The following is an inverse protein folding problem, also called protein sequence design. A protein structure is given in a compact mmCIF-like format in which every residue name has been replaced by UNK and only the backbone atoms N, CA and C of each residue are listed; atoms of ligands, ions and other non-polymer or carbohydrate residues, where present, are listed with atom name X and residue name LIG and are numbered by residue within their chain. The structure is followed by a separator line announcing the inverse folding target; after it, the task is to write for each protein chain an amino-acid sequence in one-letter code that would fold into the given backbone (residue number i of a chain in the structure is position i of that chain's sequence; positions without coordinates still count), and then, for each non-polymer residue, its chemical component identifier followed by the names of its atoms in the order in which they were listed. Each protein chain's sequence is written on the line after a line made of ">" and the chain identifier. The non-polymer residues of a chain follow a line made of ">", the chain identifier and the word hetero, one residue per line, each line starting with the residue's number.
data_IF_706922908163
#
_entry.id   IF_706922908163
#
_cell.length_a   1.000
_cell.length_b   1.000
_cell.length_c   1.000
_cell.angle_alpha   90.00
_cell.angle_beta   90.00
_cell.angle_gamma   90.00
#
_symmetry.space_group_name_H-M   'P 1'
#
loop_
_entity.id
_entity.type
_entity.pdbx_description
1 polymer ?
#
# COMPACT_ATOMS: atom_id res chain seq x y z
N UNK A 1 35.79 61.04 61.22
CA UNK A 1 36.80 60.57 60.50
C UNK A 1 35.77 59.03 60.89
N UNK A 2 35.22 58.44 59.94
CA UNK A 2 34.88 57.22 60.59
C UNK A 2 34.57 56.15 58.94
N UNK A 3 35.19 55.46 59.54
CA UNK A 3 35.75 54.73 58.03
C UNK A 3 34.41 53.53 57.91
N UNK A 4 33.53 53.76 57.12
CA UNK A 4 32.41 52.74 56.07
C UNK A 4 33.14 51.51 55.49
N UNK A 5 32.95 50.44 55.79
CA UNK A 5 33.45 49.26 55.30
C UNK A 5 32.95 48.63 54.33
N UNK A 6 33.46 47.83 53.06
CA UNK A 6 32.19 47.49 52.31
C UNK A 6 31.30 46.32 52.50
N UNK A 7 30.07 46.25 51.97
CA UNK A 7 29.50 44.86 52.51
C UNK A 7 29.58 43.98 51.62
N UNK A 8 29.90 42.80 51.79
CA UNK A 8 30.41 41.36 52.13
C UNK A 8 29.37 40.74 51.15
N UNK A 9 29.88 40.76 49.68
CA UNK A 9 28.63 40.28 48.73
C UNK A 9 28.50 38.88 48.80
N UNK A 10 27.85 38.54 49.84
CA UNK A 10 26.93 37.04 50.49
C UNK A 10 26.29 36.26 49.12
N UNK A 11 26.88 35.89 48.13
CA UNK A 11 26.47 35.72 46.99
C UNK A 11 25.58 34.06 47.33
N UNK A 12 24.08 33.85 47.37
CA UNK A 12 23.16 32.90 47.87
C UNK A 12 23.76 31.72 46.63
N UNK A 13 24.58 30.74 47.17
CA UNK A 13 25.03 29.61 46.28
C UNK A 13 23.95 28.81 46.14
N UNK A 14 22.47 28.57 46.99
CA UNK A 14 21.45 28.11 46.37
C UNK A 14 20.50 28.84 45.40
N UNK A 15 20.73 29.71 45.08
CA UNK A 15 19.94 30.53 44.16
C UNK A 15 20.73 30.31 42.72
N UNK A 16 21.83 29.97 42.44
CA UNK A 16 22.77 29.81 41.67
C UNK A 16 22.87 28.28 40.88
N UNK A 17 22.75 27.23 42.31
CA UNK A 17 22.54 25.29 41.21
C UNK A 17 21.34 25.64 41.03
N UNK A 18 20.40 26.19 41.73
CA UNK A 18 18.83 26.48 40.84
C UNK A 18 19.00 26.68 39.45
N UNK A 19 19.18 27.63 39.41
CA UNK A 19 19.86 28.79 37.73
C UNK A 19 20.15 27.59 36.99
N UNK A 20 21.39 26.47 37.41
CA UNK A 20 22.03 25.87 36.29
C UNK A 20 21.51 24.30 36.31
N UNK A 21 20.79 24.09 37.14
CA UNK A 21 20.49 22.59 36.84
C UNK A 21 19.14 22.51 36.16
N UNK A 22 18.36 23.53 36.17
CA UNK A 22 16.74 23.37 35.44
C UNK A 22 17.02 23.45 33.62
N UNK A 23 18.38 24.44 33.51
CA UNK A 23 18.25 24.11 31.67
C UNK A 23 19.25 22.46 31.42
N UNK A 24 19.87 21.98 32.13
CA UNK A 24 20.59 20.47 32.17
C UNK A 24 19.43 19.56 32.02
N UNK A 25 18.09 19.98 33.46
CA UNK A 25 16.84 18.74 33.22
C UNK A 25 16.23 19.12 31.48
N UNK A 26 16.15 20.35 31.58
CA UNK A 26 15.50 20.35 29.95
C UNK A 26 15.96 20.12 29.10
N UNK A 27 17.33 20.21 29.12
CA UNK A 27 17.64 19.49 27.78
C UNK A 27 18.21 17.70 27.57
N UNK A 28 18.23 17.31 28.66
CA UNK A 28 18.15 15.84 28.61
C UNK A 28 16.53 15.22 28.67
N UNK A 29 15.24 15.79 28.72
CA UNK A 29 13.95 15.75 28.85
C UNK A 29 13.78 15.62 26.85
N UNK A 30 14.34 16.97 26.27
CA UNK A 30 14.26 17.16 24.81
C UNK A 30 15.27 16.45 23.85
N UNK A 31 16.59 16.20 24.52
CA UNK A 31 17.26 14.75 23.75
C UNK A 31 16.10 13.66 24.03
N UNK A 32 15.75 12.95 24.96
CA UNK A 32 15.09 12.02 25.01
C UNK A 32 13.66 11.46 24.17
N UNK A 33 12.92 12.92 24.24
CA UNK A 33 11.70 13.17 22.91
C UNK A 33 12.45 12.82 21.90
N UNK A 34 13.27 13.32 21.51
CA UNK A 34 13.95 13.39 19.92
C UNK A 34 14.08 12.04 19.93
N UNK A 35 14.93 11.36 20.72
CA UNK A 35 15.31 10.08 20.18
C UNK A 35 14.10 9.31 20.09
N UNK A 36 13.10 9.23 21.23
CA UNK A 36 11.95 8.36 20.64
C UNK A 36 11.20 8.53 19.25
N UNK A 37 11.44 9.80 19.24
CA UNK A 37 10.29 10.27 17.94
C UNK A 37 11.58 9.91 16.56
N UNK A 38 12.19 9.83 16.77
CA UNK A 38 13.18 9.24 15.58
C UNK A 38 13.26 7.76 15.62
N UNK A 39 13.32 7.08 16.71
CA UNK A 39 12.91 5.59 17.09
C UNK A 39 11.73 5.08 16.31
N UNK A 40 10.13 5.42 16.51
CA UNK A 40 9.17 5.49 15.91
C UNK A 40 9.02 5.62 14.72
N UNK A 41 9.84 6.71 13.93
CA UNK A 41 9.52 7.28 12.92
C UNK A 41 10.84 5.99 11.49
N UNK A 42 12.04 5.49 12.16
CA UNK A 42 12.70 4.54 11.75
C UNK A 42 12.44 3.31 11.44
N UNK A 43 11.14 3.09 13.00
CA UNK A 43 10.43 1.55 12.88
C UNK A 43 9.42 1.47 11.62
N UNK A 44 8.83 2.54 11.85
CA UNK A 44 7.76 2.98 10.30
C UNK A 44 8.05 2.71 9.01
N UNK A 45 9.61 2.76 8.75
CA UNK A 45 9.69 2.28 7.48
C UNK A 45 10.62 1.21 7.31
N UNK A 46 10.72 0.11 8.26
CA UNK A 46 11.22 -0.82 8.44
C UNK A 46 10.69 -2.57 8.57
N UNK A 47 9.66 -2.15 8.30
CA UNK A 47 8.87 -3.88 8.80
C UNK A 47 7.93 -4.09 7.21
N UNK A 48 8.64 -4.61 6.08
CA UNK A 48 8.49 -5.88 5.16
C UNK A 48 8.61 -7.09 6.42
N UNK A 49 7.47 -6.87 7.40
CA UNK A 49 7.25 -8.06 7.80
C UNK A 49 6.78 -9.28 7.10
N UNK A 50 7.35 -10.83 7.19
CA UNK A 50 6.64 -11.51 6.34
C UNK A 50 4.59 -11.53 6.97
N UNK A 51 4.17 -10.61 6.24
CA UNK A 51 2.55 -10.65 6.36
C UNK A 51 2.00 -11.62 5.99
N UNK A 52 1.41 -12.72 7.40
CA UNK A 52 0.51 -13.71 7.50
C UNK A 52 -0.59 -13.27 6.30
N UNK A 53 -0.78 -13.96 5.64
CA UNK A 53 -2.71 -14.09 4.25
C UNK A 53 -2.90 -13.38 5.42
N UNK A 54 -3.49 -12.35 5.44
CA UNK A 54 -4.70 -12.06 6.32
C UNK A 54 -5.86 -12.92 6.25
N UNK A 55 -6.40 -13.04 7.32
CA UNK A 55 -7.71 -14.50 7.16
C UNK A 55 -8.33 -14.34 6.68
N UNK A 56 -8.96 -14.96 6.03
CA UNK A 56 -10.17 -15.34 4.78
C UNK A 56 -9.18 -14.84 3.04
N UNK A 57 -8.13 -14.75 3.14
CA UNK A 57 -7.46 -14.28 1.64
C UNK A 57 -7.32 -16.16 1.53
N UNK A 58 -7.66 -16.54 0.17
CA UNK A 58 -7.84 -18.05 -0.29
C UNK A 58 -6.49 -17.91 -1.53
N UNK A 59 -5.40 -18.21 -1.82
CA UNK A 59 -4.50 -18.09 -3.02
C UNK A 59 -5.40 -18.83 -3.61
N UNK A 60 -4.91 -18.03 -5.32
CA UNK A 60 -5.76 -18.71 -6.40
C UNK A 60 -4.24 -19.96 -6.97
N UNK A 61 -5.10 -21.07 -6.94
CA UNK A 61 -4.10 -22.23 -6.98
C UNK A 61 -4.98 -22.82 -8.62
N UNK A 62 -4.17 -23.01 -9.37
CA UNK A 62 -4.32 -23.94 -10.94
C UNK A 62 -5.03 -24.92 -10.35
N UNK A 63 -5.24 -25.53 -9.39
CA UNK A 63 -5.48 -26.77 -8.98
C UNK A 63 -7.32 -26.85 -8.75
N UNK A 64 -7.63 -25.75 -8.16
CA UNK A 64 -8.91 -24.97 -7.82
C UNK A 64 -9.97 -25.01 -8.93
N UNK A 65 -11.25 -25.44 -8.79
CA UNK A 65 -12.07 -25.98 -9.61
C UNK A 65 -12.93 -24.90 -9.75
N UNK A 66 -12.92 -24.20 -8.78
CA UNK A 66 -13.56 -22.53 -8.39
C UNK A 66 -12.96 -21.42 -8.48
N UNK A 67 -14.01 -21.06 -10.16
CA UNK A 67 -13.23 -19.47 -10.65
C UNK A 67 -12.97 -18.88 -9.29
N UNK A 68 -11.41 -18.18 -9.00
CA UNK A 68 -10.77 -17.18 -8.75
C UNK A 68 -10.25 -16.08 -9.16
N UNK A 69 -10.24 -14.81 -8.14
CA UNK A 69 -9.75 -13.49 -8.91
C UNK A 69 -8.55 -12.91 -8.95
N UNK A 70 -7.58 -12.83 -9.51
CA UNK A 70 -6.19 -13.03 -9.82
C UNK A 70 -5.62 -11.57 -9.90
N UNK A 71 -6.36 -10.51 -10.67
CA UNK A 71 -6.09 -9.12 -10.34
C UNK A 71 -7.29 -8.46 -11.25
N UNK A 72 -7.38 -7.28 -10.45
CA UNK A 72 -7.80 -5.94 -11.22
C UNK A 72 -7.06 -4.83 -11.14
N UNK A 73 -7.31 -4.16 -12.49
CA UNK A 73 -6.78 -2.87 -13.20
C UNK A 73 -7.53 -1.50 -13.39
N UNK A 74 -6.83 -0.84 -13.96
CA UNK A 74 -8.15 0.57 -14.62
C UNK A 74 -7.87 -0.19 -16.26
N UNK A 75 -8.79 0.14 -16.40
CA UNK A 75 -8.84 -0.49 -18.02
C UNK A 75 -8.43 1.11 -18.98
N UNK A 76 -7.52 1.27 -20.14
CA UNK A 76 -7.40 2.52 -20.21
C UNK A 76 -8.26 3.34 -20.82
N UNK A 77 -9.83 2.69 -21.32
CA UNK A 77 -10.56 3.07 -22.11
C UNK A 77 -12.06 3.50 -20.65
N UNK A 78 -11.49 3.76 -19.83
CA UNK A 78 -11.90 3.98 -18.62
C UNK A 78 -12.80 2.44 -17.77
N UNK A 79 -13.59 2.07 -16.73
CA UNK A 79 -13.81 1.40 -16.08
C UNK A 79 -13.05 0.41 -15.38
N UNK A 80 -13.18 -0.87 -15.48
CA UNK A 80 -12.14 -1.73 -14.00
C UNK A 80 -12.09 -3.49 -14.95
N UNK A 81 -11.36 -3.69 -15.04
CA UNK A 81 -10.94 -4.57 -15.54
C UNK A 81 -10.40 -6.26 -14.32
N UNK A 82 -10.61 -6.89 -14.34
CA UNK A 82 -11.38 -8.37 -13.60
C UNK A 82 -10.44 -9.43 -14.36
N UNK A 83 -9.35 -9.89 -13.89
CA UNK A 83 -8.41 -11.07 -14.41
C UNK A 83 -9.03 -12.13 -13.36
N UNK A 84 -9.74 -13.75 -13.85
CA UNK A 84 -10.02 -14.30 -13.12
C UNK A 84 -9.48 -15.48 -13.84
N UNK A 85 -8.80 -16.69 -12.58
CA UNK A 85 -8.66 -18.06 -13.27
C UNK A 85 -9.64 -18.53 -12.96
N UNK A 86 -9.99 -19.54 -14.37
CA UNK A 86 -10.86 -20.24 -13.76
C UNK A 86 -11.04 -21.91 -14.76
N UNK A 87 -11.95 -23.40 -14.75
CA UNK A 87 -11.52 -24.20 -15.17
C UNK A 87 -11.96 -24.11 -16.33
N UNK A 88 -11.30 -24.59 -17.34
CA UNK A 88 -11.48 -24.40 -19.33
C UNK A 88 -12.83 -24.90 -19.70
N UNK A 89 -13.42 -25.97 -18.68
CA UNK A 89 -14.24 -26.57 -18.90
C UNK A 89 -15.76 -25.65 -17.88
N UNK A 90 -14.95 -24.50 -17.06
CA UNK A 90 -16.20 -23.57 -16.64
C UNK A 90 -17.71 -23.52 -17.44
N UNK A 91 -18.70 -23.13 -17.02
CA UNK A 91 -19.79 -22.41 -18.17
C UNK A 91 -19.56 -21.01 -18.16
N UNK A 92 -20.00 -19.96 -18.97
CA UNK A 92 -20.30 -18.89 -19.24
C UNK A 92 -20.49 -18.40 -17.73
N UNK A 93 -19.98 -17.19 -17.23
CA UNK A 93 -20.24 -16.32 -16.30
C UNK A 93 -20.36 -14.98 -16.33
N UNK A 94 -20.87 -14.29 -15.22
CA UNK A 94 -20.48 -12.42 -14.80
C UNK A 94 -20.23 -12.48 -13.22
N UNK A 95 -19.69 -11.36 -12.97
CA UNK A 95 -19.39 -11.14 -11.98
C UNK A 95 -20.58 -10.17 -11.24
N UNK A 96 -20.38 -10.23 -9.97
CA UNK A 96 -21.33 -9.61 -9.51
C UNK A 96 -21.17 -8.68 -8.33
N UNK A 97 -20.58 -7.55 -8.22
CA UNK A 97 -19.80 -6.73 -6.79
C UNK A 97 -20.96 -5.66 -6.19
N UNK A 98 -21.23 -6.23 -5.16
CA UNK A 98 -21.79 -5.57 -3.96
C UNK A 98 -21.37 -4.12 -3.24
N UNK A 99 -21.47 -3.07 -3.28
CA UNK A 99 -20.99 -2.23 -2.73
C UNK A 99 -22.31 -0.89 -2.46
N UNK A 100 -22.23 -0.01 -1.23
CA UNK A 100 -23.20 0.64 -0.75
C UNK A 100 -24.75 0.41 -1.23
N UNK A 101 -25.22 -1.15 -1.19
CA UNK A 101 -26.35 -1.74 -1.61
C UNK A 101 -26.59 -1.12 -3.06
N UNK A 102 -25.59 -1.11 -3.61
CA UNK A 102 -25.98 -1.27 -5.11
C UNK A 102 -25.20 -2.56 -6.03
N UNK A 103 -25.50 -3.36 -7.04
CA UNK A 103 -25.27 -4.40 -7.34
C UNK A 103 -24.66 -3.77 -8.71
N UNK A 104 -23.41 -3.91 -9.02
CA UNK A 104 -22.95 -3.86 -10.29
C UNK A 104 -22.59 -5.22 -10.63
N UNK A 105 -22.68 -5.28 -12.00
CA UNK A 105 -22.46 -6.46 -13.02
C UNK A 105 -21.18 -6.25 -14.09
N UNK A 106 -20.46 -7.08 -13.86
CA UNK A 106 -19.29 -7.16 -14.61
C UNK A 106 -19.32 -8.27 -15.84
N UNK A 107 -19.38 -7.65 -17.05
CA UNK A 107 -19.46 -8.59 -18.21
C UNK A 107 -17.94 -9.30 -18.05
N UNK A 108 -17.77 -11.05 -18.58
CA UNK A 108 -16.91 -11.88 -18.55
C UNK A 108 -16.77 -11.97 -19.62
N UNK A 109 -15.75 -12.18 -20.72
CA UNK A 109 -14.95 -12.92 -21.45
C UNK A 109 -13.49 -13.67 -21.65
N UNK A 110 -13.92 -15.31 -21.78
CA UNK A 110 -12.75 -16.19 -21.99
C UNK A 110 -12.31 -15.56 -23.62
N UNK A 111 -10.89 -15.32 -23.07
CA UNK A 111 -9.68 -15.31 -24.27
C UNK A 111 -9.82 -16.56 -25.14
N UNK A 112 -10.29 -17.44 -25.48
CA UNK A 112 -9.93 -18.43 -26.21
C UNK A 112 -11.05 -19.45 -25.76
N UNK A 113 -11.78 -20.64 -26.23
CA UNK A 113 -12.41 -21.89 -26.05
C UNK A 113 -11.41 -22.63 -25.40
N UNK A 114 -11.73 -22.98 -23.96
CA UNK A 114 -10.71 -23.52 -22.66
C UNK A 114 -9.46 -22.76 -22.58
N UNK A 115 -9.35 -21.03 -22.73
CA UNK A 115 -8.86 -20.34 -21.61
C UNK A 115 -9.28 -20.57 -20.37
N UNK A 116 -8.35 -20.66 -19.42
CA UNK A 116 -8.57 -20.52 -17.90
C UNK A 116 -8.18 -19.43 -17.61
N UNK A 117 -8.28 -18.02 -18.10
CA UNK A 117 -8.09 -16.77 -18.36
C UNK A 117 -9.22 -15.93 -18.98
N UNK A 118 -9.98 -15.53 -17.78
CA UNK A 118 -11.36 -15.05 -18.02
C UNK A 118 -11.09 -13.48 -17.55
N UNK A 119 -11.28 -12.33 -18.60
CA UNK A 119 -11.09 -11.18 -18.54
C UNK A 119 -12.40 -10.37 -18.19
N UNK A 120 -13.02 -9.71 -16.92
CA UNK A 120 -14.32 -9.72 -16.92
C UNK A 120 -14.14 -7.81 -16.53
N UNK A 121 -14.97 -7.12 -17.06
CA UNK A 121 -14.85 -5.47 -17.77
C UNK A 121 -16.48 -4.42 -16.97
N UNK A 122 -16.47 -3.84 -16.74
CA UNK A 122 -17.10 -3.42 -15.85
C UNK A 122 -17.00 -1.98 -15.14
N UNK A 123 -17.91 -1.01 -14.14
CA UNK A 123 -17.96 -0.13 -13.50
C UNK A 123 -16.38 -0.15 -12.99
N UNK A 124 -16.16 1.40 -12.20
CA UNK A 124 -14.53 1.63 -11.89
C UNK A 124 -15.41 0.91 -9.98
N UNK A 125 -14.38 0.55 -8.65
CA UNK A 125 -14.59 0.48 -7.97
C UNK A 125 -14.01 1.53 -7.23
N UNK A 126 -14.32 1.73 -5.83
CA UNK A 126 -13.61 2.86 -5.16
C UNK A 126 -12.90 2.03 -4.42
N UNK A 127 -11.55 2.81 -4.24
CA UNK A 127 -10.34 2.71 -3.70
C UNK A 127 -10.49 2.96 -2.21
N UNK A 128 -10.17 2.12 -1.32
CA UNK A 128 -9.72 2.15 0.08
C UNK A 128 -10.69 1.23 0.61
N UNK A 129 -11.75 0.18 0.24
CA UNK A 129 -12.75 -0.15 0.34
C UNK A 129 -12.87 -1.62 0.17
N UNK A 130 -13.69 -2.35 0.94
CA UNK A 130 -13.78 -3.99 0.75
C UNK A 130 -15.39 -4.15 0.22
N UNK A 131 -15.19 -4.65 -0.78
CA UNK A 131 -16.21 -5.05 -1.52
C UNK A 131 -16.64 -6.86 -1.83
N UNK A 132 -18.07 -6.50 -1.48
CA UNK A 132 -18.70 -8.15 -2.02
C UNK A 132 -18.49 -8.53 -3.19
N UNK A 133 -18.29 -9.98 -3.65
CA UNK A 133 -18.15 -10.28 -4.88
C UNK A 133 -19.27 -11.88 -4.96
N UNK A 134 -19.79 -11.99 -6.07
CA UNK A 134 -20.07 -13.38 -6.53
C UNK A 134 -20.39 -13.70 -8.08
N UNK A 135 -19.20 -14.76 -8.24
CA UNK A 135 -19.12 -15.33 -9.43
C UNK A 135 -20.45 -15.82 -9.98
N UNK A 136 -21.15 -15.79 -11.16
CA UNK A 136 -22.81 -16.49 -11.61
C UNK A 136 -22.64 -16.52 -12.84
N UNK A 137 -23.07 -18.25 -12.96
CA UNK A 137 -22.96 -18.52 -14.25
C UNK A 137 -24.20 -17.77 -15.31
N UNK A 138 -23.62 -17.66 -16.37
CA UNK A 138 -24.89 -17.14 -17.25
C UNK A 138 -26.12 -18.14 -17.11
N UNK A 139 -25.85 -19.24 -17.56
CA UNK A 139 -27.10 -20.07 -18.49
C UNK A 139 -27.70 -20.24 -17.14
N UNK A 140 -27.56 -20.74 -15.90
CA UNK A 140 -28.59 -21.33 -14.63
C UNK A 140 -28.42 -20.59 -13.65
N UNK A 141 -27.67 -19.26 -13.73
CA UNK A 141 -28.06 -18.44 -12.83
C UNK A 141 -27.48 -18.73 -11.00
N UNK A 142 -26.25 -19.87 -11.45
CA UNK A 142 -25.64 -20.66 -10.47
C UNK A 142 -24.95 -19.58 -9.54
N UNK A 143 -24.47 -19.56 -8.23
CA UNK A 143 -23.59 -19.14 -7.55
C UNK A 143 -22.07 -20.20 -7.47
N UNK A 144 -21.66 -19.53 -8.39
CA UNK A 144 -19.77 -20.56 -8.77
C UNK A 144 -18.69 -19.99 -7.96
N UNK A 145 -19.04 -19.39 -7.23
CA UNK A 145 -18.24 -18.74 -6.20
C UNK A 145 -18.62 -17.55 -5.25
N UNK A 146 -17.99 -17.31 -4.27
CA UNK A 146 -18.32 -15.73 -3.29
C UNK A 146 -17.27 -15.44 -2.65
N UNK A 147 -17.07 -13.92 -2.31
CA UNK A 147 -16.13 -13.65 -1.43
C UNK A 147 -16.21 -12.35 -1.28
N UNK A 148 -15.00 -11.31 -0.39
CA UNK A 148 -14.79 -10.09 -0.06
C UNK A 148 -13.22 -9.88 -0.59
N UNK A 149 -12.82 -8.57 -1.21
CA UNK A 149 -11.47 -7.98 -1.19
C UNK A 149 -11.63 -6.63 -0.62
N UNK A 150 -10.34 -6.37 -0.50
CA UNK A 150 -9.91 -4.97 -0.45
C UNK A 150 -9.88 -3.99 -1.83
N UNK A 151 -10.01 -2.99 -1.97
CA UNK A 151 -9.78 -2.05 -3.07
C UNK A 151 -8.55 -1.52 -3.02
N UNK A 152 -7.06 -2.04 -3.04
CA UNK A 152 -6.17 -1.11 -2.64
C UNK A 152 -5.07 -0.27 -3.81
N UNK A 153 -5.54 0.82 -3.67
CA UNK A 153 -4.67 1.43 -4.63
C UNK A 153 -3.64 2.30 -4.28
N UNK A 154 -2.31 1.99 -4.68
CA UNK A 154 -0.83 2.55 -4.08
C UNK A 154 -0.61 3.45 -5.54
N UNK A 155 -0.48 4.78 -5.35
CA UNK A 155 0.10 5.87 -6.23
C UNK A 155 1.82 5.16 -6.08
N UNK A 156 2.44 5.10 -6.97
CA UNK A 156 3.82 4.92 -7.10
C UNK A 156 4.40 6.05 -7.81
N UNK A 157 5.19 7.00 -6.92
CA UNK A 157 5.81 8.22 -7.28
C UNK A 157 6.45 7.34 -7.97
N UNK A 158 6.44 8.10 -9.60
CA UNK A 158 8.07 7.87 -10.89
C UNK A 158 8.79 8.49 -10.42
N UNK A 159 10.39 7.98 -10.51
CA UNK A 159 11.29 8.35 -9.99
C UNK A 159 11.71 9.36 -10.96
N UNK A 160 12.40 10.54 -10.50
CA UNK A 160 12.82 11.66 -11.96
C UNK A 160 14.24 10.93 -12.05
N UNK A 161 14.17 10.15 -12.90
CA UNK A 161 15.54 9.69 -13.90
C UNK A 161 15.67 10.91 -14.68
N UNK A 162 16.92 11.63 -13.96
CA UNK A 162 17.17 12.60 -14.90
C UNK A 162 18.31 11.59 -15.82
N UNK A 163 17.42 11.87 -17.51
CA UNK A 163 18.10 10.56 -18.20
C UNK A 163 19.62 11.89 -18.47
N UNK A 164 20.75 10.88 -18.04
CA UNK A 164 21.78 11.74 -18.57
C UNK A 164 22.41 10.48 -19.94
N UNK A 165 22.35 11.39 -21.06
CA UNK A 165 22.44 10.52 -22.47
C UNK A 165 23.69 9.72 -22.25
N UNK A 166 23.28 8.33 -21.66
CA UNK A 166 24.78 7.25 -22.34
C UNK A 166 24.81 8.08 -23.64
N UNK A 167 26.35 8.04 -23.63
CA UNK A 167 27.24 8.59 -25.12
C UNK A 167 27.19 7.15 -25.55
N UNK A 168 26.71 6.32 -26.63
CA UNK A 168 26.79 4.71 -27.18
C UNK A 168 27.94 5.37 -28.37
N UNK A 169 29.47 4.73 -27.58
CA UNK A 169 30.73 5.01 -28.40
C UNK A 169 30.12 4.29 -29.92
N UNK A 170 30.42 4.83 -31.12
CA UNK A 170 30.10 4.71 -32.39
C UNK A 170 31.57 3.31 -32.23
N UNK A 171 30.19 2.43 -33.67
CA UNK A 171 31.15 0.85 -33.79
C UNK A 171 31.61 1.17 -34.88
N UNK A 172 33.14 1.79 -34.74
CA UNK A 172 33.51 1.08 -36.41
C UNK A 172 33.83 0.76 -36.64
N UNK A 173 33.66 0.12 -37.83
CA UNK A 173 33.76 -1.08 -38.60
C UNK A 173 35.06 -1.20 -39.35
N UNK A 174 35.11 -2.17 -39.44
CA UNK A 174 36.69 -2.65 -39.88
C UNK A 174 36.80 -2.24 -41.26
N UNK A 175 37.65 -1.64 -41.79
CA UNK A 175 38.09 -1.85 -43.30
C UNK A 175 38.77 -3.02 -44.30
N UNK A 176 37.74 -3.35 -45.10
CA UNK A 176 37.52 -4.87 -46.03
C UNK A 176 39.05 -4.98 -46.66
#
# INVERSE_FOLDING_TARGET
>A
MEHSLPNEDRVDRKRLIARLAWPAVLAILFLSMSITVLNEWKSRQGQVDHREPLPGFSYCSSKQIRPCILSFNLNPGGGMLINILANGSAPDFHVKIRHEERDYVYECTKAERYSIHVSCTGATLPVGETVSFLIVSTDENITLAQGSFPIIGMALATPNIAMTPTHIPSFDRPPK
#
